data_IF_552023277798
#
_entry.id   IF_552023277798
#
_cell.length_a   1.000
_cell.length_b   1.000
_cell.length_c   1.000
_cell.angle_alpha   90.00
_cell.angle_beta   90.00
_cell.angle_gamma   90.00
#
_symmetry.space_group_name_H-M   'P 1'
#
loop_
_entity.id
_entity.type
_entity.pdbx_description
1 polymer ?
#
# COMPACT_ATOMS: atom_id res chain seq x y z
N UNK A 1 -3.18 -14.55 -2.32
CA UNK A 1 -3.64 -12.86 -2.58
C UNK A 1 -5.20 -12.93 -2.08
N UNK A 2 -5.44 -12.08 -1.16
CA UNK A 2 -7.30 -11.72 -1.18
C UNK A 2 -7.49 -10.35 -1.39
N UNK A 3 -8.78 -10.06 -2.05
CA UNK A 3 -8.97 -8.68 -2.28
C UNK A 3 -10.58 -8.23 -2.22
N UNK A 4 -10.44 -7.29 -1.21
CA UNK A 4 -11.93 -7.01 -0.94
C UNK A 4 -12.08 -5.96 -1.39
N UNK A 5 -13.13 -5.52 -2.75
CA UNK A 5 -13.31 -4.21 -2.81
C UNK A 5 -13.75 -3.69 -2.47
N UNK A 6 -14.26 -2.14 -3.15
CA UNK A 6 -14.52 -1.43 -2.15
C UNK A 6 -14.67 -1.63 0.02
N UNK A 7 -13.44 -1.49 0.40
CA UNK A 7 -13.18 -1.87 1.22
C UNK A 7 -13.39 -0.44 2.28
N UNK A 8 -12.79 0.73 1.66
CA UNK A 8 -13.39 1.72 2.09
C UNK A 8 -14.12 2.47 1.36
N UNK A 9 -15.29 3.31 2.27
CA UNK A 9 -15.99 4.09 1.70
C UNK A 9 -15.37 5.08 0.85
N UNK A 10 -16.26 6.59 -0.32
CA UNK A 10 -15.84 7.36 -0.53
C UNK A 10 -15.21 8.14 0.15
N UNK A 11 -16.13 8.39 1.53
CA UNK A 11 -15.88 9.78 2.52
C UNK A 11 -14.50 9.61 3.09
N UNK A 12 -14.52 7.87 3.86
CA UNK A 12 -13.64 7.15 3.96
C UNK A 12 -12.09 7.65 3.23
N UNK A 13 -12.17 7.58 2.23
CA UNK A 13 -11.05 7.71 1.34
C UNK A 13 -10.74 9.72 1.08
N UNK A 14 -11.42 10.06 1.23
CA UNK A 14 -11.40 11.78 1.33
C UNK A 14 -11.27 11.98 2.49
N UNK A 15 -11.05 11.24 3.79
CA UNK A 15 -10.32 11.92 4.94
C UNK A 15 -8.95 11.08 5.10
N UNK A 16 -8.49 10.38 4.72
CA UNK A 16 -7.66 9.52 4.36
C UNK A 16 -7.07 10.37 3.57
N UNK A 17 -7.21 11.07 2.10
CA UNK A 17 -6.55 11.96 1.04
C UNK A 17 -6.48 13.64 2.29
N UNK A 18 -7.17 14.04 2.78
CA UNK A 18 -7.09 15.59 3.60
C UNK A 18 -6.43 14.93 4.84
N UNK A 19 -6.05 14.17 4.97
CA UNK A 19 -5.05 14.06 6.11
C UNK A 19 -3.51 13.90 5.74
N UNK A 20 -3.64 12.92 4.51
CA UNK A 20 -1.94 13.11 4.03
C UNK A 20 -1.52 13.94 3.17
N UNK A 21 -2.59 14.73 2.21
CA UNK A 21 -2.27 15.72 1.38
C UNK A 21 -1.41 16.98 1.91
N UNK A 22 -1.97 16.91 3.38
CA UNK A 22 -1.38 18.12 4.59
C UNK A 22 0.34 17.75 4.20
N UNK A 23 1.11 16.72 4.05
CA UNK A 23 2.39 16.64 3.94
C UNK A 23 2.72 15.94 2.18
N UNK A 24 2.15 15.00 1.98
CA UNK A 24 2.71 14.49 0.87
C UNK A 24 2.87 15.58 -0.37
N UNK A 25 1.83 16.36 -0.35
CA UNK A 25 1.95 17.54 -1.20
C UNK A 25 3.39 19.01 -1.35
N UNK A 26 4.11 18.82 -0.03
CA UNK A 26 4.90 19.48 0.21
C UNK A 26 6.85 18.66 -0.36
N UNK A 27 6.29 17.30 -0.62
CA UNK A 27 7.28 15.99 -1.35
C UNK A 27 7.23 16.17 -2.71
N UNK A 28 8.57 16.02 -3.05
CA UNK A 28 8.98 16.08 -4.69
C UNK A 28 8.34 14.95 -5.03
N UNK A 29 8.42 14.14 -6.57
CA UNK A 29 8.21 13.12 -7.27
C UNK A 29 9.86 12.82 -7.41
N UNK A 30 10.50 11.49 -6.37
CA UNK A 30 11.87 10.99 -6.82
C UNK A 30 11.35 9.59 -7.74
N UNK A 31 12.79 9.95 -8.81
CA UNK A 31 13.02 8.79 -10.06
C UNK A 31 14.27 8.15 -9.54
N UNK A 32 15.03 8.33 -8.85
CA UNK A 32 16.26 7.85 -8.76
C UNK A 32 16.68 7.29 -6.84
N UNK A 33 16.08 6.05 -7.07
CA UNK A 33 16.50 5.52 -5.42
C UNK A 33 17.55 4.44 -5.26
N UNK A 34 18.24 4.10 -4.65
CA UNK A 34 19.36 3.34 -4.36
C UNK A 34 19.29 1.75 -4.36
N UNK A 35 17.38 1.63 -4.66
CA UNK A 35 17.44 0.03 -4.80
C UNK A 35 16.52 0.30 -6.39
N UNK A 36 16.32 1.23 -6.76
CA UNK A 36 15.86 1.30 -8.23
C UNK A 36 14.37 0.80 -8.16
N UNK A 37 13.53 0.55 -6.79
CA UNK A 37 12.62 -0.52 -7.17
C UNK A 37 11.32 0.64 -7.71
N UNK A 38 10.96 1.94 -7.15
CA UNK A 38 10.02 2.19 -7.71
C UNK A 38 10.08 3.46 -7.98
N UNK A 39 9.51 3.92 -9.25
CA UNK A 39 9.75 5.55 -9.83
C UNK A 39 8.68 6.07 -10.06
N UNK A 40 9.08 7.30 -9.68
CA UNK A 40 7.78 8.26 -9.88
C UNK A 40 7.30 8.75 -8.63
N UNK A 41 7.68 8.57 -7.61
CA UNK A 41 7.03 8.30 -6.38
C UNK A 41 7.22 9.74 -5.53
N UNK A 42 6.68 9.74 -4.03
CA UNK A 42 6.73 10.29 -3.09
C UNK A 42 6.07 9.15 -1.64
N UNK A 43 7.07 9.39 -0.76
CA UNK A 43 6.40 8.63 0.42
C UNK A 43 6.54 9.01 1.61
N UNK A 44 5.98 8.89 2.71
CA UNK A 44 6.20 8.95 4.04
C UNK A 44 5.26 8.15 4.61
N UNK A 45 6.18 7.76 6.01
CA UNK A 45 6.05 6.58 7.30
C UNK A 45 4.99 7.42 8.37
N UNK A 46 3.68 6.36 8.65
CA UNK A 46 3.13 6.85 9.84
C UNK A 46 2.70 6.77 10.75
N UNK A 47 2.99 7.08 12.12
CA UNK A 47 2.77 6.05 13.33
C UNK A 47 0.97 6.83 13.78
N UNK A 48 0.95 7.83 13.52
CA UNK A 48 -0.92 8.43 14.37
C UNK A 48 -1.53 8.83 13.05
N UNK A 49 -2.58 8.45 13.54
CA UNK A 49 -4.26 9.11 12.24
C UNK A 49 -4.89 9.70 13.41
N UNK A 50 -5.13 10.47 12.62
CA UNK A 50 -6.45 11.16 13.45
C UNK A 50 -7.72 9.98 13.62
N UNK A 51 -8.48 10.51 14.28
CA UNK A 51 -9.81 9.54 14.86
C UNK A 51 -10.46 8.94 14.00
N UNK A 52 -10.88 9.57 12.81
CA UNK A 52 -11.67 9.17 12.09
C UNK A 52 -10.72 7.79 11.18
N UNK A 53 -9.78 8.15 10.72
CA UNK A 53 -8.65 7.86 9.95
C UNK A 53 -8.18 6.54 10.78
N UNK A 54 -7.92 6.36 11.63
CA UNK A 54 -6.87 5.31 12.84
C UNK A 54 -8.62 4.20 12.66
N UNK A 55 -9.93 4.44 12.75
CA UNK A 55 -10.50 3.25 12.69
C UNK A 55 -10.98 2.83 10.91
N UNK A 56 -9.81 3.13 10.47
CA UNK A 56 -9.88 2.43 8.81
C UNK A 56 -8.82 1.81 9.21
N UNK A 57 -7.53 2.25 9.47
CA UNK A 57 -6.20 1.25 9.78
C UNK A 57 -6.42 0.01 10.96
N UNK A 58 -7.45 0.06 11.78
CA UNK A 58 -7.92 -0.30 12.98
C UNK A 58 -7.98 -1.60 12.11
N UNK A 59 -9.20 -1.50 11.04
CA UNK A 59 -10.41 -1.99 10.27
C UNK A 59 -8.89 -3.33 9.78
N UNK A 60 -8.44 -2.54 8.87
CA UNK A 60 -7.07 -3.63 8.02
C UNK A 60 -6.46 -4.23 8.98
N UNK A 61 -5.74 -3.88 10.14
CA UNK A 61 -5.27 -4.62 10.68
C UNK A 61 -6.19 -5.99 11.18
N UNK A 62 -7.59 -5.63 11.60
CA UNK A 62 -8.19 -7.05 11.97
C UNK A 62 -8.51 -7.98 11.06
N UNK A 63 -8.90 -7.20 10.00
CA UNK A 63 -9.10 -7.72 8.52
C UNK A 63 -7.40 -8.87 7.87
N UNK A 64 -6.46 -8.20 7.74
CA UNK A 64 -5.42 -8.92 7.75
C UNK A 64 -4.35 -9.31 8.31
N UNK A 65 -4.50 -9.52 9.38
CA UNK A 65 -3.31 -9.86 10.24
C UNK A 65 -3.93 -10.34 12.17
N UNK A 66 -2.91 -11.79 12.37
CA UNK A 66 -3.91 -12.06 14.03
C UNK A 66 -4.22 -11.39 15.07
N UNK A 67 -4.76 -11.68 15.97
CA UNK A 67 -4.98 -10.46 16.92
C UNK A 67 -3.55 -10.70 17.22
N UNK A 68 -2.55 -11.23 17.42
CA UNK A 68 -1.22 -11.23 18.61
C UNK A 68 -0.19 -11.04 17.34
N UNK A 69 -0.04 -10.46 16.04
CA UNK A 69 0.83 -10.46 15.21
C UNK A 69 1.30 -8.85 15.46
N UNK A 70 2.92 -9.62 15.58
CA UNK A 70 3.65 -7.86 15.68
C UNK A 70 3.41 -6.84 14.48
N UNK A 71 2.94 -6.23 14.57
CA UNK A 71 2.96 -5.19 13.51
C UNK A 71 4.02 -4.11 13.07
N UNK A 72 4.48 -3.44 12.48
CA UNK A 72 5.42 -3.05 12.31
C UNK A 72 4.48 -1.49 12.41
N UNK A 73 5.25 -0.37 13.99
CA UNK A 73 4.85 0.75 14.46
C UNK A 73 4.76 1.90 13.25
N UNK A 74 4.81 1.72 12.26
CA UNK A 74 4.76 2.81 11.29
C UNK A 74 3.90 2.32 10.00
N UNK A 75 2.79 3.09 9.71
CA UNK A 75 1.71 2.93 8.56
C UNK A 75 3.11 2.80 7.08
N UNK A 76 3.14 2.41 6.42
CA UNK A 76 3.80 3.07 5.11
C UNK A 76 2.70 3.90 4.34
N UNK A 77 3.22 4.92 3.87
CA UNK A 77 2.36 5.57 2.85
C UNK A 77 2.64 6.10 1.64
N UNK A 78 2.58 5.26 0.33
CA UNK A 78 3.23 6.00 -1.24
C UNK A 78 2.30 6.03 -2.05
N UNK A 79 2.76 7.08 -2.81
CA UNK A 79 1.83 8.41 -3.79
C UNK A 79 2.95 8.04 -5.14
N UNK A 80 2.21 7.65 -5.80
CA UNK A 80 3.04 7.52 -7.17
C UNK A 80 2.55 8.25 -8.05
N UNK A 81 2.99 9.10 -9.01
CA UNK A 81 2.28 10.07 -9.84
C UNK A 81 1.78 8.87 -11.08
N UNK A 82 0.94 9.99 -11.83
CA UNK A 82 0.77 9.00 -13.13
C UNK A 82 1.55 8.36 -13.88
N UNK A 83 3.23 8.59 -14.07
CA UNK A 83 3.81 7.92 -14.77
C UNK A 83 4.72 7.05 -13.85
N UNK A 84 4.51 7.05 -13.14
CA UNK A 84 5.05 6.00 -11.73
C UNK A 84 4.85 4.93 -12.07
N UNK A 85 5.66 4.37 -11.15
CA UNK A 85 5.07 2.30 -11.33
C UNK A 85 6.59 1.88 -10.16
N UNK A 86 6.23 0.53 -10.04
CA UNK A 86 7.06 -0.45 -8.87
C UNK A 86 7.36 -1.10 -9.92
N UNK A 87 8.70 -1.63 -10.06
CA UNK A 87 9.45 -2.64 -10.53
C UNK A 87 9.32 -4.17 -9.47
N UNK A 88 8.99 -5.32 -10.64
CA UNK A 88 9.31 -6.71 -9.65
C UNK A 88 10.18 -6.81 -8.70
N UNK A 89 9.75 -6.87 -7.50
CA UNK A 89 10.56 -7.04 -6.43
C UNK A 89 10.18 -7.62 -5.09
N UNK A 90 10.96 -8.31 -3.89
CA UNK A 90 10.04 -8.89 -3.02
C UNK A 90 10.02 -8.11 -1.62
N UNK A 91 9.53 -7.52 -0.45
CA UNK A 91 9.57 -6.77 0.39
C UNK A 91 10.82 -7.21 0.62
N UNK A 92 11.66 -6.74 1.52
CA UNK A 92 12.87 -7.41 2.94
C UNK A 92 12.36 -8.25 3.68
N UNK A 93 12.40 -9.46 3.94
CA UNK A 93 12.23 -10.69 4.42
C UNK A 93 12.87 -10.06 6.07
N UNK A 94 13.80 -8.91 5.95
CA UNK A 94 14.22 -8.83 7.36
C UNK A 94 13.19 -7.73 8.04
N UNK A 95 12.51 -7.01 7.25
CA UNK A 95 11.77 -5.60 7.49
C UNK A 95 10.28 -5.64 7.73
N UNK A 96 9.63 -7.09 6.58
CA UNK A 96 8.46 -7.01 6.51
C UNK A 96 8.10 -9.01 6.95
N UNK A 97 6.96 -8.31 7.41
CA UNK A 97 6.75 -9.92 8.27
C UNK A 97 5.99 -10.98 7.14
N UNK A 98 5.08 -11.89 7.59
CA UNK A 98 4.54 -12.81 6.58
C UNK A 98 3.71 -12.29 6.11
N UNK A 99 2.99 -11.32 6.36
CA UNK A 99 1.58 -10.35 5.97
C UNK A 99 2.07 -8.84 5.27
N UNK A 100 1.39 -8.55 3.97
CA UNK A 100 1.25 -7.24 3.66
C UNK A 100 0.17 -6.85 3.28
N UNK A 101 -0.60 -5.95 3.69
CA UNK A 101 -2.00 -5.57 3.33
C UNK A 101 -1.46 -3.90 3.07
N UNK A 102 -2.19 -3.96 1.86
CA UNK A 102 -2.55 -2.19 1.20
C UNK A 102 -3.52 -1.87 0.47
N UNK A 103 -3.81 -0.50 0.99
CA UNK A 103 -5.06 -0.08 0.77
C UNK A 103 -5.17 0.37 -0.49
N UNK A 104 -5.61 0.59 -1.90
CA UNK A 104 -5.48 1.25 -3.15
C UNK A 104 -6.33 2.53 -2.87
N UNK A 105 -5.68 3.54 -3.32
CA UNK A 105 -6.59 5.19 -3.50
C UNK A 105 -6.53 6.19 -4.85
N UNK A 106 -7.41 6.43 -4.94
CA UNK A 106 -7.11 7.72 -6.31
C UNK A 106 -7.70 7.12 -7.23
N UNK A 107 -6.79 5.82 -8.07
CA UNK A 107 -7.06 5.31 -9.43
C UNK A 107 -6.52 3.97 -8.75
N UNK A 108 -7.29 2.85 -9.94
CA UNK A 108 -6.98 1.56 -9.95
C UNK A 108 -5.74 1.58 -10.62
N UNK A 109 -5.04 0.07 -10.30
CA UNK A 109 -3.67 -0.52 -10.83
C UNK A 109 -3.58 -1.78 -10.99
N UNK A 110 -2.69 -2.03 -11.73
CA UNK A 110 -2.50 -3.52 -11.76
C UNK A 110 -1.29 -4.25 -11.12
N UNK A 111 -1.21 -5.03 -10.16
CA UNK A 111 -0.27 -5.39 -9.76
C UNK A 111 -0.21 -7.01 -10.20
N UNK A 112 1.44 -7.31 -10.80
CA UNK A 112 1.66 -8.76 -11.52
C UNK A 112 2.30 -9.22 -10.29
N UNK A 113 2.25 -10.93 -9.75
CA UNK A 113 2.49 -11.53 -8.99
C UNK A 113 3.67 -12.56 -10.29
N UNK A 114 4.70 -12.88 -10.01
CA UNK A 114 5.59 -13.38 -10.54
C UNK A 114 6.11 -14.73 -9.69
N UNK A 115 6.14 -15.84 -9.88
CA UNK A 115 6.71 -16.64 -9.05
C UNK A 115 9.09 -16.40 -9.41
N UNK A 116 9.25 -16.49 -8.29
CA UNK A 116 10.77 -16.08 -8.68
C UNK A 116 11.66 -17.28 -9.18
N UNK A 117 10.97 -18.49 -9.05
CA UNK A 117 11.88 -19.96 -9.66
C UNK A 117 11.45 -19.91 -10.93
N UNK A 118 9.98 -19.46 -11.40
CA UNK A 118 9.50 -19.52 -12.79
C UNK A 118 8.63 -18.53 -13.42
N UNK A 119 9.45 -17.70 -14.21
CA UNK A 119 9.00 -16.72 -14.33
C UNK A 119 8.00 -16.91 -15.24
N UNK A 120 7.22 -18.16 -16.12
CA UNK A 120 6.01 -18.28 -16.85
C UNK A 120 5.25 -18.42 -16.10
N UNK A 121 4.97 -18.79 -14.56
CA UNK A 121 4.24 -18.44 -13.58
C UNK A 121 4.01 -17.42 -13.06
N UNK A 122 2.83 -16.49 -13.56
CA UNK A 122 2.55 -15.34 -13.07
C UNK A 122 1.05 -15.28 -13.03
N UNK A 123 0.49 -14.41 -12.43
CA UNK A 123 -1.22 -13.68 -12.60
C UNK A 123 -1.47 -12.41 -11.95
N UNK A 124 -2.16 -11.91 -12.99
CA UNK A 124 -2.28 -10.27 -13.02
C UNK A 124 -3.34 -9.99 -12.13
N UNK A 125 -3.68 -8.77 -10.63
CA UNK A 125 -4.42 -8.46 -10.23
C UNK A 125 -4.99 -7.20 -10.29
N UNK A 126 -5.94 -6.87 -10.37
CA UNK A 126 -6.60 -5.29 -10.52
C UNK A 126 -6.72 -4.85 -9.14
N UNK A 127 -6.38 -4.04 -8.57
CA UNK A 127 -6.27 -2.88 -7.42
C UNK A 127 -6.95 -2.36 -8.13
N UNK A 128 -8.32 -2.53 -7.72
CA UNK A 128 -9.31 -0.84 -7.53
C UNK A 128 -9.38 0.07 -6.73
N UNK A 129 -9.59 1.36 -7.10
CA UNK A 129 -9.46 2.44 -6.23
C UNK A 129 -10.43 1.82 -4.95
N UNK A 130 -10.13 2.07 -3.67
CA UNK A 130 -10.89 1.78 -2.36
C UNK A 130 -10.88 0.05 -2.17
N UNK A 131 -10.14 -0.67 -2.56
CA UNK A 131 -9.51 -2.13 -2.90
C UNK A 131 -8.74 -2.27 -1.56
N UNK A 132 -8.76 -2.99 -0.88
CA UNK A 132 -7.49 -4.11 0.03
C UNK A 132 -7.12 -5.22 -0.37
N UNK A 133 -5.53 -5.06 -0.42
CA UNK A 133 -5.36 -6.59 -1.06
C UNK A 133 -4.67 -7.12 0.07
N UNK A 134 -4.76 -8.33 0.83
CA UNK A 134 -3.66 -8.79 1.42
C UNK A 134 -3.31 -10.13 0.83
N UNK A 135 -1.77 -10.18 0.86
CA UNK A 135 -0.64 -11.24 0.74
C UNK A 135 -0.09 -11.51 1.91
N UNK A 136 -0.47 -13.13 2.05
CA UNK A 136 0.11 -13.96 2.71
C UNK A 136 0.91 -15.21 2.23
#
# INVERSE_FOLDING_TARGET
>A
MLIFKDFITVEEEDNLLRELEVHLKRLRYEYDHWDDAIHGYRETERKSWKKENQTIVDRIRNVAFEENSKLLPLVHVLDLSKDGWIKPHVDSVKFCGDTIAGISLLSSAVMRLINEGDKTKFGDVLLERRSLYVMK
#
